data_IF_683634753937
#
_entry.id   IF_683634753937
#
_cell.length_a   1.000
_cell.length_b   1.000
_cell.length_c   1.000
_cell.angle_alpha   90.00
_cell.angle_beta   90.00
_cell.angle_gamma   90.00
#
_symmetry.space_group_name_H-M   'P 1'
#
loop_
_entity.id
_entity.type
_entity.pdbx_description
1 polymer ?
#
# COMPACT_ATOMS: atom_id res chain seq x y z
N UNK A 1 -8.15 6.79 -30.35
CA UNK A 1 -7.54 5.69 -29.58
C UNK A 1 -7.41 5.30 -28.88
N UNK A 2 -7.64 4.05 -28.14
CA UNK A 2 -8.34 3.58 -27.20
C UNK A 2 -6.86 2.87 -26.25
N UNK A 3 -6.59 3.80 -25.29
CA UNK A 3 -5.12 3.41 -24.60
C UNK A 3 -4.90 2.62 -23.73
N UNK A 4 -3.96 1.75 -23.85
CA UNK A 4 -4.07 0.29 -23.32
C UNK A 4 -3.88 0.20 -21.79
N UNK A 5 -4.55 -0.67 -21.27
CA UNK A 5 -4.55 -0.97 -19.83
C UNK A 5 -2.86 -1.61 -19.62
N UNK A 6 -2.27 -1.12 -18.16
CA UNK A 6 -0.95 -1.90 -18.32
C UNK A 6 -0.87 -2.69 -17.01
N UNK A 7 -0.28 -4.12 -17.15
CA UNK A 7 0.27 -4.83 -15.81
C UNK A 7 1.05 -3.87 -14.83
N UNK A 8 0.99 -4.29 -13.17
CA UNK A 8 1.89 -3.14 -12.64
C UNK A 8 3.34 -3.59 -12.98
N UNK A 9 3.58 -5.21 -13.63
CA UNK A 9 4.89 -5.22 -13.64
C UNK A 9 5.30 -4.62 -14.62
N UNK A 10 4.75 -3.72 -16.08
CA UNK A 10 4.92 -3.52 -17.52
C UNK A 10 4.90 -2.33 -17.03
N UNK A 11 4.27 -1.12 -16.16
CA UNK A 11 4.03 0.08 -15.99
C UNK A 11 5.37 0.80 -16.28
N UNK A 12 6.09 0.95 -17.43
CA UNK A 12 7.35 1.72 -16.99
C UNK A 12 7.14 3.41 -17.20
N UNK A 13 6.58 3.31 -18.26
CA UNK A 13 5.59 4.83 -18.79
C UNK A 13 4.83 5.27 -17.70
N UNK A 14 4.66 5.12 -16.84
CA UNK A 14 3.83 5.66 -15.68
C UNK A 14 4.52 6.01 -14.55
N UNK A 15 3.65 7.19 -13.44
CA UNK A 15 4.20 7.63 -12.29
C UNK A 15 4.53 6.06 -11.18
N UNK A 16 3.89 5.30 -11.45
CA UNK A 16 3.79 3.71 -10.84
C UNK A 16 5.44 2.87 -11.45
N UNK A 17 6.19 3.47 -12.19
CA UNK A 17 7.65 2.84 -12.56
C UNK A 17 8.35 2.42 -11.59
N UNK A 18 8.37 3.26 -10.29
CA UNK A 18 9.41 2.78 -9.56
C UNK A 18 9.02 1.51 -8.94
N UNK A 19 7.47 1.24 -8.52
CA UNK A 19 7.01 -0.18 -8.13
C UNK A 19 6.66 -1.06 -8.78
N UNK A 20 7.12 -1.05 -10.20
CA UNK A 20 6.94 -1.78 -11.60
C UNK A 20 8.47 -2.24 -11.24
N UNK A 21 9.90 -1.30 -11.22
CA UNK A 21 10.91 -1.80 -11.50
C UNK A 21 11.03 -2.60 -9.99
N UNK A 22 10.59 -2.25 -8.98
CA UNK A 22 10.79 -3.14 -7.75
C UNK A 22 10.26 -4.36 -7.64
N UNK A 23 9.09 -4.27 -7.77
CA UNK A 23 8.17 -6.02 -8.19
C UNK A 23 9.24 -6.66 -9.39
N UNK A 24 9.78 -5.96 -10.12
CA UNK A 24 10.33 -6.83 -11.23
C UNK A 24 11.76 -7.17 -10.79
N UNK A 25 12.45 -6.59 -9.73
CA UNK A 25 13.45 -7.13 -8.90
C UNK A 25 13.10 -7.89 -7.56
N UNK A 26 11.76 -8.28 -7.38
CA UNK A 26 11.75 -9.70 -6.79
C UNK A 26 11.28 -9.06 -5.36
N UNK A 27 10.63 -7.37 -5.19
CA UNK A 27 10.35 -6.78 -3.79
C UNK A 27 9.05 -7.37 -4.17
N UNK A 28 8.44 -7.50 -2.74
CA UNK A 28 6.66 -8.42 -2.51
C UNK A 28 5.46 -7.13 -2.55
N UNK A 29 5.80 -6.60 -3.93
CA UNK A 29 4.54 -5.65 -4.10
C UNK A 29 3.15 -6.94 -4.51
N UNK A 30 2.32 -5.76 -4.12
CA UNK A 30 1.01 -6.24 -4.33
C UNK A 30 0.42 -6.48 -5.94
N UNK A 31 0.36 -7.31 -6.29
CA UNK A 31 -0.13 -7.55 -7.77
C UNK A 31 -1.27 -6.35 -8.32
N UNK A 32 -1.60 -6.12 -9.51
CA UNK A 32 -2.42 -4.72 -9.71
C UNK A 32 -1.82 -4.50 -10.96
N UNK A 33 -2.89 -3.20 -11.64
CA UNK A 33 -2.65 -3.15 -13.00
C UNK A 33 -2.99 -1.40 -12.67
N UNK A 34 -2.20 -0.83 -14.12
CA UNK A 34 -2.51 1.04 -14.13
C UNK A 34 -3.52 0.93 -15.43
N UNK A 35 -4.68 1.76 -14.83
CA UNK A 35 -5.38 2.52 -15.36
C UNK A 35 -4.75 3.88 -16.58
N UNK A 36 -5.02 3.99 -17.78
CA UNK A 36 -4.20 5.16 -18.08
C UNK A 36 -5.63 6.03 -19.03
N UNK A 37 -5.29 7.43 -18.61
CA UNK A 37 -6.39 8.27 -19.70
C UNK A 37 -7.46 7.68 -20.73
N UNK A 38 -8.38 7.21 -20.58
CA UNK A 38 -8.99 6.92 -21.79
C UNK A 38 -9.18 5.80 -21.82
N UNK A 39 -8.42 5.17 -21.18
CA UNK A 39 -9.06 3.09 -20.98
C UNK A 39 -10.26 3.18 -20.80
N UNK A 40 -11.18 1.86 -22.00
CA UNK A 40 -12.52 1.92 -21.90
C UNK A 40 -12.59 0.87 -20.45
N UNK A 41 -13.60 1.01 -20.02
CA UNK A 41 -14.61 0.71 -19.05
C UNK A 41 -14.51 -1.03 -19.20
N UNK A 42 -14.98 -1.51 -20.28
CA UNK A 42 -15.13 -2.79 -20.84
C UNK A 42 -13.75 -3.72 -20.65
N UNK A 43 -12.53 -2.80 -20.66
CA UNK A 43 -10.66 -3.21 -20.64
C UNK A 43 -10.68 -3.08 -19.39
N UNK A 44 -11.75 -2.20 -18.42
CA UNK A 44 -10.69 -2.17 -16.83
C UNK A 44 -11.87 -3.32 -16.30
N UNK A 45 -12.78 -3.63 -16.24
CA UNK A 45 -13.56 -4.96 -16.34
C UNK A 45 -12.73 -6.38 -16.57
N UNK A 46 -12.45 -5.97 -17.26
CA UNK A 46 -11.90 -7.48 -18.06
C UNK A 46 -10.74 -8.11 -17.01
N UNK A 47 -9.99 -6.91 -17.04
CA UNK A 47 -8.39 -6.70 -15.85
C UNK A 47 -8.99 -7.20 -14.38
N UNK A 48 -10.05 -6.44 -13.75
CA UNK A 48 -10.88 -6.53 -12.56
C UNK A 48 -10.68 -7.75 -12.46
N UNK A 49 -11.63 -8.71 -13.57
CA UNK A 49 -11.74 -9.88 -13.38
C UNK A 49 -10.79 -11.33 -13.19
N UNK A 50 -10.01 -10.92 -14.11
CA UNK A 50 -8.55 -11.16 -14.10
C UNK A 50 -7.65 -11.55 -12.66
N UNK A 51 -7.45 -9.94 -12.66
CA UNK A 51 -6.68 -9.68 -11.19
C UNK A 51 -7.36 -10.66 -9.76
N UNK A 52 -8.78 -10.81 -9.87
CA UNK A 52 -9.67 -11.35 -8.39
C UNK A 52 -9.30 -12.94 -8.55
N UNK A 53 -9.49 -13.51 -9.81
CA UNK A 53 -8.87 -15.26 -10.33
C UNK A 53 -7.66 -15.09 -9.49
N UNK A 54 -6.61 -14.19 -10.35
CA UNK A 54 -4.96 -14.54 -10.30
C UNK A 54 -4.76 -14.06 -8.29
N UNK A 55 -5.14 -13.34 -7.81
CA UNK A 55 -4.76 -13.08 -6.47
C UNK A 55 -6.53 -13.43 -5.65
N UNK A 56 -6.61 -14.32 -6.03
CA UNK A 56 -7.68 -14.81 -5.11
C UNK A 56 -8.49 -14.16 -4.29
N UNK A 57 -8.74 -12.68 -4.27
CA UNK A 57 -8.86 -11.74 -3.58
C UNK A 57 -10.65 -11.00 -4.34
N UNK A 58 -11.05 -10.36 -2.88
CA UNK A 58 -12.44 -9.67 -3.75
C UNK A 58 -12.24 -7.91 -3.45
N UNK A 59 -10.97 -7.78 -2.74
CA UNK A 59 -10.77 -6.65 -2.27
C UNK A 59 -9.78 -5.35 -2.91
N UNK A 60 -9.73 -4.62 -3.28
CA UNK A 60 -9.14 -3.70 -3.74
C UNK A 60 -8.20 -2.61 -3.29
N UNK A 61 -7.47 -1.73 -3.26
CA UNK A 61 -6.93 -0.76 -3.28
C UNK A 61 -6.60 0.45 -4.36
N UNK A 62 -7.16 1.09 -5.04
CA UNK A 62 -7.12 2.08 -5.57
C UNK A 62 -6.57 3.19 -5.60
N UNK A 63 -5.20 3.08 -5.99
CA UNK A 63 -4.39 4.79 -5.67
C UNK A 63 -4.23 5.34 -6.83
N UNK A 64 -4.33 7.10 -6.47
CA UNK A 64 -4.44 7.65 -7.51
C UNK A 64 -2.79 8.71 -6.94
N UNK A 65 -2.85 9.50 -7.79
CA UNK A 65 -1.11 10.66 -7.07
C UNK A 65 -1.68 11.23 -5.97
N UNK A 66 -2.53 11.42 -5.61
CA UNK A 66 -2.38 12.62 -4.31
C UNK A 66 -3.32 11.45 -3.52
N UNK A 67 -4.28 10.61 -3.40
CA UNK A 67 -5.10 10.03 -2.55
C UNK A 67 -4.85 8.56 -2.78
N UNK A 68 -6.01 7.82 -2.07
CA UNK A 68 -6.13 6.45 -2.26
C UNK A 68 -7.49 6.23 -1.46
N UNK A 69 -7.84 4.84 -2.03
CA UNK A 69 -9.36 4.22 -1.66
C UNK A 69 -9.52 3.10 -1.71
N UNK A 70 -9.27 2.81 -0.19
CA UNK A 70 -8.94 1.27 0.24
C UNK A 70 -10.68 0.45 0.31
N UNK A 71 -10.55 -1.13 0.09
CA UNK A 71 -11.74 -1.60 0.42
C UNK A 71 -12.76 -1.42 -0.55
N UNK A 72 -12.47 -1.39 -1.57
CA UNK A 72 -13.10 -1.67 -2.86
C UNK A 72 -13.76 -3.35 -3.69
N UNK A 73 -14.71 -2.87 -3.72
CA UNK A 73 -15.23 -4.67 -4.06
C UNK A 73 -16.33 -4.20 -5.16
N UNK A 74 -16.15 -5.25 -6.14
CA UNK A 74 -17.03 -4.98 -7.27
C UNK A 74 -16.92 -4.06 -8.44
N UNK A 75 -17.05 -4.72 -9.37
CA UNK A 75 -16.31 -3.94 -11.15
C UNK A 75 -17.29 -2.78 -10.63
N UNK A 76 -18.50 -2.25 -10.76
CA UNK A 76 -19.06 -1.08 -10.56
C UNK A 76 -18.65 -0.25 -9.94
N UNK A 77 -18.56 -0.44 -8.80
CA UNK A 77 -17.67 0.49 -7.23
C UNK A 77 -15.83 0.63 -7.69
N UNK A 78 -15.20 0.16 -8.63
CA UNK A 78 -14.03 0.33 -9.16
C UNK A 78 -14.04 0.91 -10.27
N UNK A 79 -15.30 1.08 -11.30
CA UNK A 79 -15.49 2.32 -12.08
C UNK A 79 -15.84 3.34 -11.82
N UNK A 80 -16.50 3.78 -10.83
CA UNK A 80 -17.42 4.79 -10.24
C UNK A 80 -16.11 5.49 -9.43
N UNK A 81 -15.43 4.70 -8.69
CA UNK A 81 -13.98 5.29 -7.79
C UNK A 81 -13.61 5.48 -9.20
N UNK A 82 -12.80 4.48 -9.88
CA UNK A 82 -11.95 5.70 -11.15
C UNK A 82 -12.90 6.57 -11.91
N UNK A 83 -13.80 6.96 -12.48
CA UNK A 83 -14.22 7.95 -12.35
C UNK A 83 -14.40 9.28 -11.43
N UNK A 84 -14.11 9.03 -10.70
CA UNK A 84 -14.21 10.20 -9.23
C UNK A 84 -12.36 10.45 -9.36
N UNK A 85 -11.70 9.75 -9.09
CA UNK A 85 -10.45 9.96 -8.87
C UNK A 85 -9.95 10.37 -10.61
N UNK A 86 -10.32 10.41 -11.77
CA UNK A 86 -9.59 11.34 -12.92
C UNK A 86 -10.47 12.22 -13.16
N UNK A 87 -11.49 12.70 -12.24
CA UNK A 87 -12.37 14.06 -12.17
C UNK A 87 -11.07 15.07 -11.20
N UNK A 88 -10.57 14.32 -10.67
CA UNK A 88 -9.33 15.15 -9.56
C UNK A 88 -8.64 15.23 -10.02
N UNK A 89 -8.05 14.19 -11.10
CA UNK A 89 -6.63 14.47 -11.78
C UNK A 89 -6.67 13.05 -13.31
N UNK A 90 -7.24 14.58 -14.52
CA UNK A 90 -7.52 14.18 -15.53
C UNK A 90 -6.35 12.99 -16.25
N UNK A 91 -5.32 13.65 -16.03
CA UNK A 91 -4.09 13.44 -17.16
C UNK A 91 -3.47 11.91 -16.39
N UNK A 92 -3.69 12.05 -15.30
CA UNK A 92 -2.98 10.77 -14.48
C UNK A 92 -3.43 9.17 -14.02
N UNK A 93 -1.81 8.47 -14.30
CA UNK A 93 -2.70 7.36 -14.27
C UNK A 93 -2.42 6.65 -13.20
N UNK A 94 -3.75 6.08 -12.81
CA UNK A 94 -4.52 5.00 -11.29
C UNK A 94 -4.23 3.69 -11.46
N UNK A 95 -3.34 3.44 -10.44
CA UNK A 95 -2.97 2.22 -9.88
C UNK A 95 -4.09 1.56 -8.77
N UNK A 96 -4.50 -0.34 -9.84
CA UNK A 96 -5.43 -0.81 -9.36
C UNK A 96 -4.84 -1.69 -8.66
N UNK A 97 -4.92 -2.38 -7.48
CA UNK A 97 -3.90 -3.65 -6.62
C UNK A 97 -5.18 -4.05 -5.99
N UNK A 98 -4.62 -5.02 -5.57
CA UNK A 98 -4.97 -5.81 -4.87
C UNK A 98 -4.61 -5.44 -3.10
N UNK A 99 -5.81 -5.34 -2.35
CA UNK A 99 -5.67 -4.63 -0.72
C UNK A 99 -5.05 -6.10 -0.54
N UNK A 100 -3.76 -5.61 0.74
CA UNK A 100 -2.98 -6.22 1.71
C UNK A 100 -4.29 -6.25 2.81
N UNK A 101 -4.67 -7.03 3.50
CA UNK A 101 -5.46 -7.56 4.48
C UNK A 101 -4.58 -7.09 6.05
N UNK A 102 -3.81 -6.15 5.59
CA UNK A 102 -3.30 -5.51 7.01
C UNK A 102 -2.99 -5.46 8.14
N UNK A 103 -2.33 -5.89 9.48
CA UNK A 103 -2.40 -6.01 10.29
C UNK A 103 -1.77 -4.87 10.79
N UNK A 104 -0.48 -4.35 10.17
CA UNK A 104 0.09 -2.93 10.31
C UNK A 104 0.46 -2.56 9.09
N UNK A 105 0.19 -0.83 8.89
CA UNK A 105 0.74 0.00 8.00
C UNK A 105 1.47 0.97 8.57
N UNK A 106 2.44 1.30 6.98
CA UNK A 106 3.56 2.75 7.50
C UNK A 106 4.07 3.03 6.40
N UNK A 107 4.73 3.90 7.49
CA UNK A 107 6.13 4.45 6.41
C UNK A 107 7.65 4.42 6.81
N UNK A 108 8.56 3.97 6.20
CA UNK A 108 9.60 3.69 6.60
C UNK A 108 10.91 4.76 5.39
N UNK A 109 10.90 5.73 6.53
CA UNK A 109 11.85 6.83 5.92
C UNK A 109 13.60 7.33 6.16
N UNK A 110 14.51 7.25 5.78
CA UNK A 110 16.04 7.07 5.88
C UNK A 110 15.96 8.78 6.68
N UNK A 111 16.71 8.53 8.12
CA UNK A 111 16.91 9.39 8.90
C UNK A 111 18.45 9.15 9.17
N UNK A 112 19.28 9.98 8.45
CA UNK A 112 20.79 9.57 8.51
C UNK A 112 21.02 8.28 8.18
N UNK A 113 22.16 7.59 8.97
CA UNK A 113 22.04 6.13 9.31
C UNK A 113 21.09 5.18 9.43
N UNK A 114 20.20 5.63 9.59
CA UNK A 114 18.85 5.29 10.59
C UNK A 114 17.72 5.14 10.02
N UNK A 115 16.94 3.98 9.85
CA UNK A 115 15.35 4.06 9.35
C UNK A 115 14.60 4.57 10.40
N UNK A 116 13.81 5.65 10.65
CA UNK A 116 12.37 6.25 11.21
C UNK A 116 11.19 5.40 10.65
N UNK A 117 10.77 4.55 11.43
CA UNK A 117 9.54 3.49 11.22
C UNK A 117 8.67 4.06 11.76
N UNK A 118 7.49 4.45 10.98
CA UNK A 118 5.62 5.07 11.35
C UNK A 118 4.92 3.91 10.99
N UNK A 119 4.46 3.39 11.98
CA UNK A 119 3.40 2.51 12.26
C UNK A 119 2.12 2.44 13.17
N UNK A 120 0.90 2.14 12.12
CA UNK A 120 -0.48 1.82 12.83
C UNK A 120 -0.88 0.60 12.32
N UNK A 121 -1.88 -0.08 13.67
CA UNK A 121 -2.34 -0.73 13.47
C UNK A 121 -3.51 -0.83 11.75
N UNK A 122 -3.76 -2.25 12.03
CA UNK A 122 -4.72 -1.79 10.34
C UNK A 122 -4.27 -1.11 8.86
N UNK A 123 -4.91 -0.41 7.85
CA UNK A 123 -4.63 0.18 6.68
C UNK A 123 -4.30 1.24 6.79
N UNK A 124 -4.63 2.08 7.86
CA UNK A 124 -4.34 3.54 7.51
C UNK A 124 -3.36 3.96 8.59
N UNK A 125 -2.23 4.96 7.76
CA UNK A 125 -1.71 6.17 8.96
C UNK A 125 -2.31 6.90 9.54
N UNK A 126 -2.63 6.91 10.56
CA UNK A 126 -3.58 7.99 11.72
C UNK A 126 -2.74 8.47 12.98
N UNK A 127 -2.90 7.69 13.78
CA UNK A 127 -1.61 8.17 14.60
C UNK A 127 -0.78 7.05 14.74
N UNK A 128 0.47 7.47 14.10
CA UNK A 128 1.81 6.15 14.37
C UNK A 128 2.78 6.18 15.39
N UNK A 129 2.48 5.23 15.88
CA UNK A 129 3.96 4.80 16.41
C UNK A 129 5.06 5.28 15.31
N UNK A 130 6.23 5.75 16.27
CA UNK A 130 7.47 5.45 15.68
C UNK A 130 8.64 5.33 16.48
N UNK A 131 9.44 4.53 15.48
CA UNK A 131 10.52 3.55 16.55
C UNK A 131 11.91 4.07 15.05
N UNK A 132 12.82 4.41 15.56
CA UNK A 132 14.13 4.55 15.57
C UNK A 132 15.13 3.28 15.39
N UNK A 133 15.15 2.59 13.83
CA UNK A 133 16.04 1.63 13.60
C UNK A 133 17.52 2.19 13.28
N UNK A 134 18.65 1.06 13.91
CA UNK A 134 19.77 1.35 13.91
C UNK A 134 20.08 0.31 12.61
N UNK A 135 20.71 0.26 11.20
CA UNK A 135 20.99 -0.69 10.49
C UNK A 135 22.11 -0.80 10.78
N UNK A 136 22.96 -0.61 11.46
CA UNK A 136 24.14 -1.02 11.54
C UNK A 136 24.45 -1.69 12.54
N UNK A 137 23.65 -1.67 13.91
CA UNK A 137 23.03 -2.60 14.78
C UNK A 137 22.31 -3.94 14.61
N UNK A 138 21.18 -3.44 13.73
CA UNK A 138 20.15 -4.12 13.64
C UNK A 138 19.18 -4.38 14.80
N UNK A 139 19.11 -3.15 15.35
CA UNK A 139 17.85 -2.92 16.44
C UNK A 139 17.40 -1.72 16.22
N UNK A 140 16.36 -1.74 17.36
CA UNK A 140 15.37 -0.39 17.96
C UNK A 140 16.06 0.22 18.51
N UNK A 141 16.51 1.62 18.73
CA UNK A 141 17.06 2.22 19.12
C UNK A 141 15.96 3.52 20.53
N UNK A 142 15.07 3.56 19.79
CA UNK A 142 14.22 4.60 20.06
C UNK A 142 12.67 4.33 19.58
N UNK A 143 11.45 4.16 20.53
CA UNK A 143 10.48 3.71 20.50
C UNK A 143 9.61 4.73 20.94
N UNK A 144 8.31 5.32 20.55
CA UNK A 144 7.65 6.16 21.15
C UNK A 144 5.80 5.52 20.40
N UNK A 145 5.13 4.99 21.50
CA UNK A 145 4.18 4.51 21.37
C UNK A 145 3.10 5.73 21.25
N UNK A 146 1.84 5.74 20.63
CA UNK A 146 0.97 6.33 20.42
C UNK A 146 -0.09 5.80 21.57
N UNK A 147 -0.21 6.73 22.67
CA UNK A 147 -1.65 6.10 23.63
C UNK A 147 -2.98 5.36 22.83
N UNK A 148 -3.50 6.78 22.26
CA UNK A 148 -4.82 6.22 21.65
C UNK A 148 -5.00 6.11 20.08
N UNK A 149 -3.76 5.15 19.56
CA UNK A 149 -3.87 5.21 18.57
C UNK A 149 -5.25 4.57 17.50
N UNK A 150 -5.87 5.42 16.54
CA UNK A 150 -7.20 4.95 16.04
C UNK A 150 -6.64 4.14 14.63
N UNK A 151 -7.58 3.13 14.23
CA UNK A 151 -7.27 1.74 13.47
C UNK A 151 -8.77 1.91 12.44
N UNK A 152 -8.08 2.35 11.12
CA UNK A 152 -9.13 1.20 10.01
C UNK A 152 -9.23 0.51 10.25
N UNK A 153 -10.86 -0.27 10.03
CA UNK A 153 -11.04 -1.84 10.69
C UNK A 153 -11.68 -1.81 8.59
N UNK A 154 -11.99 -3.06 7.91
CA UNK A 154 -12.60 -2.89 6.86
C UNK A 154 -13.64 -4.15 7.12
N UNK A 155 -14.85 -3.66 6.02
CA UNK A 155 -15.77 -5.08 6.29
C UNK A 155 -15.77 -5.35 5.47
N UNK A 156 -16.65 -6.82 4.93
CA UNK A 156 -16.57 -7.42 4.37
C UNK A 156 -17.59 -6.84 2.65
N UNK A 157 -18.23 -5.91 3.52
CA UNK A 157 -19.47 -5.29 2.75
C UNK A 157 -18.94 -4.08 2.07
N UNK A 158 -17.66 -3.65 1.74
CA UNK A 158 -16.74 -2.78 1.51
C UNK A 158 -16.53 -1.28 2.31
N UNK A 159 -17.39 -1.51 3.21
CA UNK A 159 -17.40 -0.35 4.13
C UNK A 159 -16.35 -0.02 4.97
N UNK A 160 -15.59 0.83 5.64
CA UNK A 160 -14.28 0.65 6.38
C UNK A 160 -15.04 1.94 7.49
N UNK A 161 -14.30 1.58 8.64
CA UNK A 161 -14.39 2.49 10.12
C UNK A 161 -13.62 2.77 11.00
N UNK A 162 -13.23 3.95 11.15
CA UNK A 162 -11.92 4.35 12.25
C UNK A 162 -12.48 3.99 13.44
N UNK A 163 -11.73 3.19 14.38
CA UNK A 163 -11.73 3.14 15.82
C UNK A 163 -10.81 3.51 16.72
N UNK A 164 -10.79 4.24 17.92
CA UNK A 164 -9.87 4.23 18.74
C UNK A 164 -9.70 2.74 19.25
N UNK A 165 -8.40 2.05 19.52
CA UNK A 165 -8.20 1.00 20.06
C UNK A 165 -8.59 1.48 21.66
N UNK A 166 -8.73 0.00 22.61
CA UNK A 166 -9.24 0.10 23.79
C UNK A 166 -8.65 -0.94 24.25
N UNK A 167 -7.48 -0.51 25.80
CA UNK A 167 -7.41 -1.98 26.22
C UNK A 167 -5.38 -1.46 26.27
N UNK A 168 -4.69 -2.84 27.03
CA UNK A 168 -3.36 -3.06 26.45
C UNK A 168 -3.16 -3.29 25.54
N UNK A 169 -1.78 -2.87 24.83
CA UNK A 169 -1.41 -2.59 23.25
C UNK A 169 -0.39 -3.73 23.39
N UNK A 170 -0.10 -4.18 22.36
CA UNK A 170 1.19 -5.19 21.89
C UNK A 170 1.99 -3.79 20.32
N UNK A 171 3.14 -3.52 20.86
CA UNK A 171 3.55 -3.37 19.92
C UNK A 171 4.29 -3.58 18.91
N UNK A 172 4.62 -3.38 17.63
CA UNK A 172 5.21 -4.29 16.40
C UNK A 172 6.90 -4.80 17.67
N UNK A 173 6.81 -6.36 17.20
CA UNK A 173 7.81 -7.55 17.58
C UNK A 173 8.84 -6.69 16.77
N UNK A 174 9.99 -7.16 17.27
CA UNK A 174 11.42 -6.88 16.53
C UNK A 174 11.81 -7.14 15.40
N UNK A 175 11.05 -8.52 15.13
CA UNK A 175 10.85 -9.40 14.35
C UNK A 175 10.55 -8.37 12.84
N UNK A 176 9.10 -7.76 12.97
CA UNK A 176 8.49 -7.12 12.27
C UNK A 176 9.22 -6.36 12.06
N UNK A 177 9.80 -4.86 12.70
CA UNK A 177 10.52 -4.13 12.68
C UNK A 177 11.56 -4.20 11.66
N UNK A 178 12.36 -5.67 11.96
CA UNK A 178 13.01 -5.67 11.05
C UNK A 178 13.47 -6.00 9.71
N UNK A 179 12.00 -7.04 9.69
CA UNK A 179 11.55 -7.30 7.90
C UNK A 179 11.22 -5.63 7.50
N UNK A 180 10.65 -5.27 7.84
CA UNK A 180 10.33 -3.38 7.33
C UNK A 180 11.72 -2.47 6.90
N UNK A 181 12.24 -2.90 8.14
CA UNK A 181 13.52 -2.79 7.67
C UNK A 181 14.62 -3.08 6.52
N UNK A 182 14.63 -4.47 6.45
CA UNK A 182 15.13 -5.24 5.70
C UNK A 182 14.16 -4.46 3.54
N UNK A 183 13.54 -4.63 4.16
CA UNK A 183 12.56 -4.25 2.82
C UNK A 183 12.54 -2.63 2.08
N UNK A 184 12.72 -2.12 3.49
CA UNK A 184 13.49 -0.55 2.56
C UNK A 184 14.96 -0.53 2.74
N UNK A 185 15.31 -1.62 3.00
CA UNK A 185 17.30 -1.41 2.72
C UNK A 185 16.87 -1.84 1.11
N UNK A 186 16.82 -3.47 1.16
CA UNK A 186 16.19 -3.82 -0.56
C UNK A 186 16.34 -2.60 -1.38
N UNK A 187 14.52 -1.94 -0.81
CA UNK A 187 14.53 -1.09 -2.03
C UNK A 187 15.45 0.66 -2.18
N UNK A 188 16.03 0.54 -1.29
CA UNK A 188 17.15 1.95 -1.21
C UNK A 188 16.36 3.04 -1.07
N UNK A 189 15.23 3.11 -0.74
CA UNK A 189 14.45 4.53 -0.73
C UNK A 189 13.30 4.56 0.56
N UNK A 190 12.91 5.59 0.85
CA UNK A 190 11.72 5.95 1.97
C UNK A 190 10.33 4.49 1.21
N UNK A 191 9.29 3.94 1.87
CA UNK A 191 8.99 3.34 1.32
C UNK A 191 7.58 3.20 2.50
N UNK A 192 6.12 2.94 1.78
CA UNK A 192 4.85 2.60 2.06
C UNK A 192 5.06 1.30 2.27
N UNK A 193 4.65 0.86 3.33
CA UNK A 193 4.49 -0.83 3.86
C UNK A 193 3.29 -1.14 4.40
N UNK A 194 3.00 -2.67 3.91
CA UNK A 194 2.04 -2.88 5.00
C UNK A 194 2.80 -4.65 5.69
N UNK A 195 1.94 -5.32 6.84
CA UNK A 195 1.97 -6.65 7.35
C UNK A 195 1.38 -6.84 7.15
N UNK A 196 0.87 -8.02 6.70
CA UNK A 196 -0.75 -8.76 6.50
C UNK A 196 -0.61 -9.83 8.18
N UNK A 197 -1.42 -10.81 8.21
CA UNK A 197 -1.80 -11.75 9.01
C UNK A 197 -1.32 -12.94 9.02
N UNK A 198 0.03 -12.87 8.21
CA UNK A 198 0.53 -14.02 8.00
C UNK A 198 2.36 -13.45 7.97
N UNK A 199 2.67 -12.43 8.81
CA UNK A 199 3.50 -11.39 9.23
C UNK A 199 4.44 -11.24 7.75
N UNK A 200 3.71 -11.42 6.71
CA UNK A 200 4.15 -10.87 5.30
C UNK A 200 4.74 -9.41 5.22
N UNK A 201 5.38 -9.13 4.60
CA UNK A 201 5.56 -7.46 4.68
C UNK A 201 5.39 -7.00 2.96
N UNK A 202 4.81 -6.15 3.18
CA UNK A 202 4.18 -6.05 1.20
C UNK A 202 5.04 -4.08 1.09
N UNK A 203 5.24 -4.46 -0.22
CA UNK A 203 5.95 -3.09 -0.67
C UNK A 203 4.92 -1.95 -0.94
N UNK A 204 4.29 -1.34 -0.65
CA UNK A 204 2.76 -0.24 -1.35
C UNK A 204 2.82 0.29 -2.09
N UNK A 205 4.00 1.51 -1.49
CA UNK A 205 4.78 2.71 -2.46
C UNK A 205 6.47 2.59 -2.46
N UNK A 206 7.14 3.41 -3.31
CA UNK A 206 8.73 3.86 -2.65
C UNK A 206 8.25 5.23 -3.27
N UNK A 207 9.08 5.95 -2.01
CA UNK A 207 8.69 7.19 -1.92
C UNK A 207 10.51 7.77 -2.53
N UNK A 208 10.20 8.25 -3.52
CA UNK A 208 11.36 9.23 -3.92
C UNK A 208 11.68 10.15 -3.16
N UNK A 209 13.28 10.03 -2.72
CA UNK A 209 13.85 11.00 -1.91
C UNK A 209 14.21 12.43 -2.37
#
# INVERSE_FOLDING_TARGET
>A
MDQPLEWLAEADGTLWKTLACAMRAGLPVPNGFVVLPGTSEEKTREAYEELIVLEKTHFLAIRGPSHAVLNVIGPDQLIHTLRRLATESPESSILVQRMVPAMWCGKAEWHRKNLRIRANEGMMLLDPDTYLWNTATGKCTRKTLEPRQRKMIRYVDGTTRTVEREGERTPMTAEQLKSVADLAERAQAGITWAVDDQDRVWLVSVNAG
#
